data_IF_571444965029
#
_entry.id   IF_571444965029
#
_cell.length_a   1.000
_cell.length_b   1.000
_cell.length_c   1.000
_cell.angle_alpha   90.00
_cell.angle_beta   90.00
_cell.angle_gamma   90.00
#
_symmetry.space_group_name_H-M   'P 1'
#
loop_
_entity.id
_entity.type
_entity.pdbx_description
1 polymer ?
#
# COMPACT_ATOMS: atom_id res chain seq x y z
N UNK A 1 -28.78 -0.36 18.19
CA UNK A 1 -27.92 0.06 18.83
C UNK A 1 -26.67 -0.59 18.55
N UNK A 2 -26.00 0.26 16.90
CA UNK A 2 -25.41 0.09 16.60
C UNK A 2 -23.68 0.19 17.41
N UNK A 3 -22.79 -0.69 17.02
CA UNK A 3 -21.97 -0.82 18.31
C UNK A 3 -20.80 0.12 17.67
N UNK A 4 -20.29 1.54 17.58
CA UNK A 4 -18.96 2.28 17.15
C UNK A 4 -17.54 1.57 17.56
N UNK A 5 -17.22 0.46 17.17
CA UNK A 5 -16.03 -0.28 16.95
C UNK A 5 -14.92 0.71 16.95
N UNK A 6 -13.85 2.13 17.33
CA UNK A 6 -12.83 3.06 17.09
C UNK A 6 -11.67 2.11 16.91
N UNK A 7 -11.21 1.78 15.84
CA UNK A 7 -10.05 1.03 15.33
C UNK A 7 -9.04 1.82 15.44
N UNK A 8 -7.81 1.85 16.76
CA UNK A 8 -6.71 2.39 16.59
C UNK A 8 -5.56 1.54 16.44
N UNK A 9 -4.98 2.01 14.58
CA UNK A 9 -3.94 0.67 14.67
C UNK A 9 -2.90 1.56 14.70
N UNK A 10 -2.25 0.90 15.93
CA UNK A 10 -0.55 2.13 15.87
C UNK A 10 -0.18 0.62 15.06
N UNK A 11 0.18 1.36 13.76
CA UNK A 11 1.45 0.26 12.89
C UNK A 11 3.01 1.25 13.60
N UNK A 12 3.46 -0.08 13.68
CA UNK A 12 4.92 0.36 13.35
C UNK A 12 5.24 0.32 12.12
N UNK A 13 5.17 1.51 11.68
CA UNK A 13 6.12 1.71 10.72
C UNK A 13 7.51 2.50 10.23
N UNK A 14 8.12 1.23 9.78
CA UNK A 14 9.21 2.42 9.88
C UNK A 14 9.34 3.42 8.42
N UNK A 15 9.33 4.42 8.27
CA UNK A 15 9.10 4.92 7.07
C UNK A 15 10.93 5.13 6.73
N UNK A 16 10.95 4.52 5.54
CA UNK A 16 12.08 5.03 4.87
C UNK A 16 11.77 6.66 4.34
N UNK A 17 12.88 7.93 5.12
CA UNK A 17 12.89 8.45 4.59
C UNK A 17 12.81 8.85 2.98
N UNK A 18 11.52 8.70 2.32
CA UNK A 18 12.19 9.57 0.98
C UNK A 18 11.49 10.84 0.97
N UNK A 19 12.37 11.66 0.53
CA UNK A 19 12.18 13.30 0.26
C UNK A 19 10.49 13.43 -0.85
N UNK A 20 9.78 13.52 -0.02
CA UNK A 20 8.15 13.71 -0.74
C UNK A 20 8.30 15.37 -0.49
N UNK A 21 9.27 16.05 -0.96
CA UNK A 21 9.18 17.78 -1.58
C UNK A 21 8.46 18.16 -2.74
N UNK A 22 7.14 19.13 -2.24
CA UNK A 22 6.65 19.68 -3.27
C UNK A 22 6.90 19.52 -4.74
N UNK A 23 6.06 19.13 -5.62
CA UNK A 23 6.11 19.63 -7.05
C UNK A 23 5.98 21.23 -7.09
N UNK A 24 7.40 21.53 -7.60
CA UNK A 24 8.01 22.73 -8.56
C UNK A 24 8.41 22.04 -9.31
N UNK A 25 8.16 22.55 -11.11
CA UNK A 25 9.42 22.67 -11.97
C UNK A 25 10.63 22.94 -11.45
N UNK A 26 11.74 22.43 -12.59
CA UNK A 26 12.75 22.71 -13.58
C UNK A 26 13.59 21.59 -13.00
N UNK A 27 14.13 21.51 -14.74
CA UNK A 27 15.70 21.18 -15.57
C UNK A 27 16.35 20.32 -14.70
N UNK A 28 16.56 19.03 -15.92
CA UNK A 28 17.78 18.13 -15.31
C UNK A 28 19.09 19.41 -15.53
N UNK A 29 19.80 18.84 -14.26
CA UNK A 29 21.27 18.61 -14.47
C UNK A 29 22.21 17.89 -13.41
N UNK A 30 23.12 17.24 -13.76
CA UNK A 30 23.30 16.41 -13.25
C UNK A 30 24.20 16.99 -11.46
N UNK A 31 24.19 15.98 -10.68
CA UNK A 31 24.74 16.50 -9.30
C UNK A 31 25.04 14.66 -8.88
N UNK A 32 26.48 14.94 -9.29
CA UNK A 32 27.35 13.82 -8.61
C UNK A 32 27.66 13.59 -6.98
N UNK A 33 27.54 12.12 -6.79
CA UNK A 33 27.79 12.09 -5.22
C UNK A 33 28.87 12.66 -4.48
N UNK A 34 28.83 13.92 -3.67
CA UNK A 34 29.93 13.63 -2.75
C UNK A 34 30.41 12.64 -2.07
N UNK A 35 31.50 11.80 -2.09
CA UNK A 35 32.53 11.35 -1.11
C UNK A 35 32.58 12.22 0.20
N UNK A 36 32.58 11.66 1.12
CA UNK A 36 32.87 12.36 2.45
C UNK A 36 32.50 13.48 3.26
N UNK A 37 31.58 12.45 4.28
CA UNK A 37 31.31 13.12 6.19
C UNK A 37 30.59 13.70 6.69
N UNK A 38 30.03 13.45 6.93
CA UNK A 38 29.39 14.17 8.17
C UNK A 38 27.93 12.49 8.88
N UNK A 39 29.40 11.52 9.52
CA UNK A 39 28.13 10.44 10.26
C UNK A 39 28.05 11.08 11.65
N UNK A 40 27.08 11.78 12.27
CA UNK A 40 27.02 11.83 13.02
C UNK A 40 26.15 10.96 13.84
N UNK A 41 26.65 10.03 15.08
CA UNK A 41 26.38 9.69 16.20
C UNK A 41 25.33 8.32 16.09
N UNK A 42 26.30 6.99 16.12
CA UNK A 42 25.37 5.96 16.61
C UNK A 42 24.69 6.67 17.88
N UNK A 43 23.76 6.23 17.33
CA UNK A 43 22.26 5.79 18.88
C UNK A 43 21.92 3.99 18.80
N UNK A 44 23.05 3.42 19.15
CA UNK A 44 22.84 2.26 19.34
C UNK A 44 21.97 2.14 20.71
N UNK A 45 21.10 2.58 20.77
CA UNK A 45 20.05 2.41 21.93
C UNK A 45 18.53 2.53 21.91
N UNK A 46 18.25 3.46 20.96
CA UNK A 46 17.06 3.71 21.44
C UNK A 46 15.97 2.40 20.48
N UNK A 47 14.93 2.08 21.10
CA UNK A 47 14.15 0.95 20.81
C UNK A 47 13.26 1.46 19.95
N UNK A 48 13.20 2.62 19.11
CA UNK A 48 11.78 3.57 18.39
C UNK A 48 12.45 4.25 18.24
N UNK A 49 13.05 4.55 16.91
CA UNK A 49 13.52 5.39 15.61
C UNK A 49 12.67 6.84 15.26
N UNK A 50 11.35 6.23 15.17
CA UNK A 50 10.22 7.29 15.09
C UNK A 50 9.02 6.49 14.91
N UNK A 51 8.14 7.47 15.21
CA UNK A 51 6.19 7.09 15.68
C UNK A 51 5.74 7.83 14.70
N UNK A 52 5.24 6.72 13.89
CA UNK A 52 3.74 7.95 12.77
C UNK A 52 2.77 7.24 12.88
N UNK A 53 1.96 8.53 13.24
CA UNK A 53 0.42 8.11 13.64
C UNK A 53 -0.15 7.82 12.31
N UNK A 54 -1.13 6.90 12.14
CA UNK A 54 -2.08 7.13 11.25
C UNK A 54 -3.55 6.99 12.04
N UNK A 55 -3.67 8.28 11.99
CA UNK A 55 -5.34 8.78 12.69
C UNK A 55 -6.06 9.06 11.45
N UNK A 56 -7.38 8.27 11.75
CA UNK A 56 -8.51 8.58 10.78
C UNK A 56 -10.04 8.56 11.84
N UNK A 57 -10.77 9.86 11.17
CA UNK A 57 -11.86 9.50 11.23
C UNK A 57 -11.53 10.91 13.13
N UNK A 58 -12.71 11.48 12.77
CA UNK A 58 -12.59 12.37 14.06
C UNK A 58 -12.67 14.07 13.32
N UNK A 59 -13.27 15.37 14.21
CA UNK A 59 -12.78 16.31 13.53
C UNK A 59 -11.28 16.46 13.23
N UNK A 60 -10.58 17.29 12.12
CA UNK A 60 -9.29 17.42 11.50
C UNK A 60 -8.35 18.17 12.76
N UNK A 61 -8.54 19.28 13.86
CA UNK A 61 -8.20 19.85 14.97
C UNK A 61 -7.76 18.36 15.90
N UNK A 62 -8.67 17.77 16.31
CA UNK A 62 -8.47 16.62 17.23
C UNK A 62 -7.88 15.47 16.93
N UNK A 63 -7.41 15.14 15.02
CA UNK A 63 -7.12 14.62 14.91
C UNK A 63 -4.89 14.98 14.73
N UNK A 64 -5.37 16.17 14.48
CA UNK A 64 -3.92 16.89 14.29
C UNK A 64 -3.47 16.84 15.83
N UNK A 65 -4.37 17.57 17.04
CA UNK A 65 -4.24 17.43 18.23
C UNK A 65 -3.64 15.93 18.59
N UNK A 66 -3.80 14.75 18.28
CA UNK A 66 -3.95 14.02 18.77
C UNK A 66 -2.28 12.90 17.87
N UNK A 67 -1.93 13.42 16.82
CA UNK A 67 -1.05 12.72 15.93
C UNK A 67 0.54 13.82 16.04
N UNK A 68 0.30 15.44 16.60
CA UNK A 68 1.16 15.83 16.76
C UNK A 68 1.76 15.47 18.46
N UNK A 69 1.01 15.01 19.27
CA UNK A 69 1.03 14.17 20.21
C UNK A 69 1.87 13.21 20.95
N UNK A 70 1.36 12.63 19.82
CA UNK A 70 2.04 10.74 19.53
C UNK A 70 3.28 10.87 19.01
N UNK A 71 3.91 11.49 18.02
CA UNK A 71 4.52 11.97 17.37
C UNK A 71 5.88 12.79 17.89
N UNK A 72 5.17 14.10 19.01
CA UNK A 72 6.38 14.49 19.93
C UNK A 72 6.68 13.69 21.45
N UNK A 73 5.97 13.25 21.46
CA UNK A 73 5.82 12.19 22.93
C UNK A 73 6.10 10.68 22.95
N UNK A 74 5.73 10.45 21.84
CA UNK A 74 5.44 8.87 22.08
C UNK A 74 4.92 8.36 22.99
N UNK A 75 4.11 9.07 23.85
CA UNK A 75 3.02 8.93 24.91
C UNK A 75 1.61 9.83 24.57
N UNK A 76 0.76 8.98 24.48
CA UNK A 76 -0.98 9.30 24.16
C UNK A 76 -1.21 9.60 25.96
N UNK A 77 -1.80 10.94 26.08
CA UNK A 77 -2.36 11.38 27.02
C UNK A 77 -4.28 11.04 26.97
N UNK A 78 -4.45 10.16 28.03
CA UNK A 78 -6.01 9.97 28.08
C UNK A 78 -7.29 11.00 28.03
N UNK A 79 -7.17 12.26 28.44
CA UNK A 79 -7.49 13.52 27.67
C UNK A 79 -8.01 13.90 26.56
N UNK A 80 -6.17 13.72 26.08
CA UNK A 80 -6.49 13.99 24.51
C UNK A 80 -6.74 12.53 23.30
N UNK A 81 -6.78 11.30 23.99
CA UNK A 81 -7.41 10.06 23.19
C UNK A 81 -9.00 11.11 23.25
N UNK A 82 -9.54 10.89 24.81
CA UNK A 82 -11.11 11.47 25.21
C UNK A 82 -11.74 12.25 24.22
N UNK A 83 -10.94 13.77 24.36
CA UNK A 83 -11.54 14.58 23.58
C UNK A 83 -11.37 14.28 21.81
N UNK A 84 -10.66 13.64 21.22
CA UNK A 84 -10.64 13.24 19.94
C UNK A 84 -12.07 12.31 20.04
N UNK A 85 -12.04 11.08 20.79
CA UNK A 85 -12.98 10.45 20.38
C UNK A 85 -14.48 11.10 20.82
N UNK A 86 -14.67 12.06 21.64
CA UNK A 86 -16.16 12.86 21.44
C UNK A 86 -16.20 13.52 20.23
N UNK A 87 -15.25 13.49 19.22
CA UNK A 87 -15.49 14.21 17.81
C UNK A 87 -16.22 13.25 16.87
N UNK A 88 -15.86 12.01 17.24
CA UNK A 88 -16.09 10.81 16.23
C UNK A 88 -17.68 10.87 15.72
N UNK A 89 -18.91 11.10 16.87
CA UNK A 89 -20.00 10.62 16.50
C UNK A 89 -20.37 12.03 15.25
N UNK A 90 -19.55 13.75 15.40
CA UNK A 90 -19.84 14.78 14.19
C UNK A 90 -19.26 13.97 12.84
N UNK A 91 -18.27 13.33 13.43
CA UNK A 91 -16.82 13.48 12.17
C UNK A 91 -16.37 11.41 11.87
N UNK A 92 -17.61 10.98 11.70
CA UNK A 92 -17.35 9.56 11.55
C UNK A 92 -16.52 9.06 10.52
N UNK A 93 -15.79 7.77 10.26
CA UNK A 93 -14.93 7.54 9.10
C UNK A 93 -15.95 5.56 9.05
N UNK A 94 -15.58 6.02 7.83
CA UNK A 94 -16.47 4.80 6.82
C UNK A 94 -15.12 3.81 7.12
N UNK A 95 -15.21 2.83 8.17
CA UNK A 95 -14.09 1.81 8.26
C UNK A 95 -14.35 0.57 7.37
N UNK A 96 -15.42 0.19 7.26
CA UNK A 96 -15.58 -1.01 6.51
C UNK A 96 -17.04 -0.93 5.34
N UNK A 97 -16.56 -0.99 3.83
CA UNK A 97 -17.77 -0.58 3.35
C UNK A 97 -17.61 -2.36 1.62
N UNK A 98 -18.60 -2.38 1.74
CA UNK A 98 -18.23 -3.83 0.57
C UNK A 98 -18.37 -2.63 -1.10
N UNK A 99 -17.54 -2.87 -2.02
CA UNK A 99 -17.42 -1.93 -2.95
C UNK A 99 -18.06 -2.52 -4.28
N UNK A 100 -18.65 -1.54 -4.45
CA UNK A 100 -19.73 -2.24 -6.11
C UNK A 100 -18.74 -1.30 -7.26
N UNK A 101 -19.01 -2.00 -8.36
CA UNK A 101 -18.36 -1.64 -9.52
C UNK A 101 -19.13 0.27 -9.69
N UNK A 102 -18.36 0.94 -9.68
CA UNK A 102 -18.59 2.75 -9.90
C UNK A 102 -19.31 2.77 -11.04
N UNK A 103 -19.48 1.83 -12.24
CA UNK A 103 -20.31 2.18 -13.67
C UNK A 103 -21.91 1.84 -12.97
N UNK A 104 -22.19 0.65 -12.03
CA UNK A 104 -23.40 0.68 -11.91
C UNK A 104 -24.28 1.87 -11.17
N UNK A 105 -23.41 3.10 -11.05
CA UNK A 105 -24.33 4.25 -10.60
C UNK A 105 -24.79 4.84 -11.60
N UNK A 106 -24.30 4.71 -13.02
CA UNK A 106 -24.93 5.29 -14.15
C UNK A 106 -26.60 4.95 -14.37
N UNK A 107 -27.15 6.12 -14.32
CA UNK A 107 -28.66 5.97 -14.33
C UNK A 107 -29.28 5.31 -15.88
N UNK A 108 -30.26 4.34 -15.48
CA UNK A 108 -31.04 4.14 -17.28
C UNK A 108 -31.72 5.44 -17.65
N UNK A 109 -31.76 6.66 -17.03
CA UNK A 109 -32.53 7.35 -17.47
C UNK A 109 -31.22 8.17 -18.23
N UNK A 110 -30.20 8.13 -18.03
CA UNK A 110 -29.14 8.84 -18.71
C UNK A 110 -28.95 8.75 -20.41
N UNK A 111 -29.50 9.67 -21.54
CA UNK A 111 -29.14 9.55 -22.79
C UNK A 111 -27.30 9.04 -23.01
N UNK A 112 -27.97 7.63 -23.52
CA UNK A 112 -26.45 6.50 -24.05
C UNK A 112 -25.99 5.80 -22.36
N UNK A 113 -27.08 5.56 -21.39
CA UNK A 113 -26.19 5.18 -20.27
C UNK A 113 -25.64 3.58 -20.73
N UNK A 114 -26.35 2.65 -20.88
CA UNK A 114 -25.81 1.43 -21.60
C UNK A 114 -24.07 1.49 -22.53
N UNK A 115 -24.12 2.70 -22.78
CA UNK A 115 -22.79 2.79 -23.92
C UNK A 115 -21.98 3.38 -22.88
N UNK A 116 -22.46 4.37 -22.10
CA UNK A 116 -21.45 4.40 -21.20
C UNK A 116 -21.01 4.06 -19.85
N UNK A 117 -22.04 3.05 -19.45
CA UNK A 117 -21.45 1.84 -18.37
C UNK A 117 -20.28 0.81 -19.28
N UNK A 118 -20.60 0.51 -20.44
CA UNK A 118 -19.74 -0.24 -21.24
C UNK A 118 -18.08 0.53 -21.56
N UNK A 119 -18.30 2.02 -21.73
CA UNK A 119 -17.08 2.67 -22.08
C UNK A 119 -16.47 2.60 -20.39
N UNK A 120 -17.24 3.12 -19.52
CA UNK A 120 -16.61 3.14 -17.92
C UNK A 120 -15.99 1.44 -17.66
N UNK A 121 -16.87 0.79 -17.56
CA UNK A 121 -15.93 -0.95 -17.25
C UNK A 121 -14.68 -1.00 -18.27
N UNK A 122 -14.63 -0.79 -19.41
CA UNK A 122 -13.10 -0.73 -20.18
C UNK A 122 -11.93 0.21 -19.62
N UNK A 123 -12.51 1.63 -19.69
CA UNK A 123 -11.69 2.38 -18.72
C UNK A 123 -11.36 1.77 -17.47
N UNK A 124 -11.77 1.44 -16.39
CA UNK A 124 -11.64 0.93 -15.78
C UNK A 124 -10.50 -0.06 -15.45
N UNK A 125 -10.99 -1.34 -16.47
CA UNK A 125 -9.99 -2.77 -16.80
C UNK A 125 -8.69 -1.54 -16.79
N UNK A 126 -8.30 -1.25 -17.76
CA UNK A 126 -7.38 -0.55 -18.35
C UNK A 126 -6.79 0.66 -17.48
N UNK A 127 -7.13 1.07 -16.71
CA UNK A 127 -7.01 1.79 -15.34
C UNK A 127 -5.39 0.62 -14.38
N UNK A 128 -6.60 -0.23 -13.79
CA UNK A 128 -6.12 -1.52 -13.34
C UNK A 128 -5.27 -2.20 -13.84
N UNK A 129 -5.22 -2.64 -15.03
CA UNK A 129 -4.20 -2.98 -15.79
C UNK A 129 -2.78 -2.03 -15.54
N UNK A 130 -3.03 -0.93 -15.80
CA UNK A 130 -1.64 0.46 -15.95
C UNK A 130 -1.09 0.25 -14.45
N UNK A 131 -1.94 0.75 -13.63
CA UNK A 131 -1.23 0.44 -12.37
C UNK A 131 -1.33 -1.00 -11.59
N UNK A 132 -1.18 -1.60 -11.90
CA UNK A 132 -0.92 -3.39 -11.53
C UNK A 132 0.39 -3.51 -10.77
N UNK A 133 0.24 -3.79 -9.90
CA UNK A 133 1.75 -4.54 -9.60
C UNK A 133 2.31 -5.48 -9.99
N UNK A 134 1.57 -5.94 -11.04
CA UNK A 134 1.94 -7.19 -11.93
C UNK A 134 3.05 -7.00 -12.95
N UNK A 135 3.71 -5.31 -13.33
CA UNK A 135 4.58 -4.80 -13.74
C UNK A 135 5.69 -5.34 -13.16
N UNK A 136 5.76 -5.33 -11.86
CA UNK A 136 6.71 -5.06 -10.38
C UNK A 136 7.93 -6.54 -10.63
N UNK A 137 8.92 -6.41 -10.29
CA UNK A 137 9.88 -7.53 -9.72
C UNK A 137 9.46 -7.86 -7.79
N UNK A 138 9.30 -9.10 -7.64
CA UNK A 138 8.88 -9.60 -5.98
C UNK A 138 9.78 -8.89 -5.09
N UNK A 139 9.27 -8.62 -4.08
CA UNK A 139 10.15 -8.02 -2.84
C UNK A 139 10.56 -9.56 -2.09
N UNK A 140 11.75 -9.46 -1.56
CA UNK A 140 12.18 -10.66 -0.81
C UNK A 140 11.32 -10.69 0.66
N UNK A 141 11.93 -11.40 1.37
CA UNK A 141 11.64 -11.96 2.64
C UNK A 141 10.15 -11.58 3.37
N UNK A 142 9.85 -12.01 2.13
CA UNK A 142 7.99 -11.64 2.97
C UNK A 142 7.43 -10.39 2.44
N UNK A 143 8.17 -9.35 1.84
CA UNK A 143 7.74 -8.09 1.76
C UNK A 143 6.47 -8.33 0.53
N UNK A 144 5.82 -6.94 0.96
CA UNK A 144 4.52 -7.05 -0.02
C UNK A 144 4.98 -5.84 -1.13
N UNK A 145 4.62 -6.16 -2.57
CA UNK A 145 4.76 -5.17 -3.59
C UNK A 145 3.90 -4.69 -3.62
N UNK A 146 4.05 -3.12 -4.39
CA UNK A 146 2.91 -1.99 -4.19
C UNK A 146 3.72 -1.29 -5.57
N UNK A 147 2.58 -0.71 -6.19
CA UNK A 147 2.67 0.20 -7.46
C UNK A 147 2.81 1.65 -6.59
N UNK A 148 3.23 2.83 -6.57
CA UNK A 148 3.09 4.41 -6.35
C UNK A 148 3.39 5.08 -6.99
N UNK A 149 3.04 5.92 -7.76
CA UNK A 149 2.69 7.35 -8.87
C UNK A 149 3.76 6.46 -10.28
N UNK A 150 3.11 5.30 -10.28
CA UNK A 150 4.23 4.67 -11.22
C UNK A 150 5.48 3.84 -11.13
N UNK A 151 6.21 3.68 -9.78
CA UNK A 151 7.61 3.47 -9.08
C UNK A 151 6.86 2.02 -8.21
N UNK A 152 7.23 0.82 -8.28
CA UNK A 152 7.34 0.09 -8.04
C UNK A 152 8.12 -0.36 -5.93
N UNK A 153 7.16 -0.66 -5.17
CA UNK A 153 8.04 -0.09 -4.08
C UNK A 153 7.46 -1.40 -3.13
N UNK A 154 8.76 -1.49 -2.32
CA UNK A 154 8.15 -3.13 -1.21
C UNK A 154 7.97 -2.43 0.39
N UNK A 155 7.15 -2.51 0.53
CA UNK A 155 6.18 -2.80 1.85
C UNK A 155 7.22 -3.42 2.54
N UNK A 156 8.30 -3.29 3.45
CA UNK A 156 9.36 -4.82 4.22
C UNK A 156 8.37 -5.07 5.42
N UNK A 157 8.63 -6.71 5.99
CA UNK A 157 8.08 -6.77 7.21
C UNK A 157 9.13 -6.08 8.65
N UNK A 158 7.97 -6.13 9.68
CA UNK A 158 8.82 -5.68 10.73
C UNK A 158 10.38 -5.52 10.76
N UNK A 159 11.04 -6.89 10.42
CA UNK A 159 12.39 -7.52 10.57
C UNK A 159 13.31 -7.07 9.60
N UNK A 160 12.84 -6.38 8.62
CA UNK A 160 13.66 -6.43 7.19
C UNK A 160 13.84 -4.97 6.60
N UNK A 161 15.01 -4.30 6.04
CA UNK A 161 15.00 -3.36 5.42
C UNK A 161 15.43 -3.28 3.68
N UNK A 162 16.20 -2.50 3.16
CA UNK A 162 16.57 -2.33 2.01
C UNK A 162 15.39 -2.00 0.71
N UNK A 163 15.65 -1.52 -0.48
CA UNK A 163 14.73 -1.04 -1.05
C UNK A 163 13.91 -2.28 -1.64
N UNK A 164 14.46 -3.52 -1.68
CA UNK A 164 13.80 -4.85 -1.73
C UNK A 164 13.56 -5.93 -0.47
N UNK A 165 13.26 -5.42 0.68
CA UNK A 165 13.81 -6.07 1.85
C UNK A 165 14.64 -6.94 2.16
N UNK A 166 15.68 -6.75 1.36
CA UNK A 166 16.85 -7.50 1.38
C UNK A 166 17.82 -7.82 2.38
N UNK A 167 17.79 -6.70 3.54
CA UNK A 167 18.29 -6.93 4.80
C UNK A 167 17.73 -7.18 6.27
N UNK A 168 18.30 -7.68 6.79
CA UNK A 168 18.15 -7.54 8.30
C UNK A 168 18.04 -6.09 8.92
N UNK A 169 17.13 -5.67 9.77
CA UNK A 169 17.19 -4.65 10.33
C UNK A 169 18.43 -4.49 11.44
N UNK A 170 18.40 -5.89 12.08
CA UNK A 170 18.89 -6.38 13.54
C UNK A 170 19.99 -7.42 13.57
N UNK A 171 20.91 -7.83 13.27
CA UNK A 171 21.74 -9.06 13.45
C UNK A 171 20.95 -10.14 13.99
N UNK A 172 20.22 -9.70 15.59
CA UNK A 172 20.64 -10.54 16.35
C UNK A 172 18.82 -11.28 16.00
N UNK A 173 18.09 -10.80 15.04
CA UNK A 173 17.04 -11.24 13.93
C UNK A 173 17.57 -12.55 12.87
N UNK A 174 18.30 -13.04 12.89
CA UNK A 174 18.97 -14.07 12.01
C UNK A 174 17.95 -15.58 12.01
N UNK A 175 17.27 -15.62 12.87
CA UNK A 175 15.96 -16.76 12.68
C UNK A 175 14.89 -16.13 12.13
N UNK A 176 14.38 -15.08 11.83
CA UNK A 176 13.36 -14.65 11.05
C UNK A 176 13.73 -14.53 9.48
N UNK A 177 14.98 -14.56 9.07
CA UNK A 177 15.81 -14.79 7.88
C UNK A 177 15.66 -16.12 7.49
N UNK A 178 15.37 -17.49 7.70
CA UNK A 178 15.58 -18.52 7.74
C UNK A 178 13.82 -19.05 7.68
N UNK A 179 13.30 -18.21 8.41
CA UNK A 179 11.46 -18.33 8.36
C UNK A 179 10.97 -17.68 7.22
N UNK A 180 11.38 -16.43 6.79
CA UNK A 180 10.50 -15.95 6.24
C UNK A 180 10.62 -16.00 4.41
N UNK A 181 9.13 -16.49 4.53
CA UNK A 181 8.35 -17.15 3.29
C UNK A 181 8.62 -15.82 2.24
N UNK A 182 8.82 -16.72 0.87
CA UNK A 182 9.31 -16.14 -0.22
C UNK A 182 7.88 -15.56 -1.22
N UNK A 183 7.48 -15.13 -0.99
CA UNK A 183 6.46 -14.68 -1.69
C UNK A 183 6.57 -13.97 -2.98
N UNK A 184 6.52 -15.14 -4.49
CA UNK A 184 5.95 -14.35 -6.00
C UNK A 184 4.93 -13.60 -6.07
N UNK A 185 5.24 -12.58 -6.95
CA UNK A 185 4.54 -11.61 -7.34
C UNK A 185 3.78 -12.18 -8.84
N UNK A 186 2.69 -12.37 -9.08
CA UNK A 186 1.95 -12.33 -10.35
C UNK A 186 2.10 -11.57 -11.21
N UNK A 187 2.60 -12.42 -12.42
CA UNK A 187 2.82 -11.51 -13.75
C UNK A 187 1.51 -10.97 -14.40
N UNK A 188 1.47 -9.89 -15.67
CA UNK A 188 0.42 -9.67 -15.56
C UNK A 188 -0.50 -10.29 -16.50
N UNK A 189 -1.59 -10.51 -16.45
CA UNK A 189 -2.60 -11.34 -17.08
C UNK A 189 -2.84 -11.04 -18.17
N UNK A 190 -3.01 -11.88 -19.25
CA UNK A 190 -3.24 -12.03 -20.97
C UNK A 190 -4.26 -10.89 -20.91
N UNK A 191 -4.43 -10.51 -22.40
CA UNK A 191 -5.86 -10.35 -23.11
C UNK A 191 -6.60 -11.28 -22.89
N UNK A 192 -7.60 -10.84 -22.26
CA UNK A 192 -9.10 -11.61 -22.78
C UNK A 192 -8.65 -12.56 -24.21
N UNK A 193 -9.25 -13.89 -24.55
CA UNK A 193 -9.33 -14.72 -25.62
C UNK A 193 -10.07 -14.35 -26.06
N UNK A 194 -10.60 -14.99 -27.84
CA UNK A 194 -11.82 -14.68 -28.10
C UNK A 194 -12.89 -15.24 -27.13
N UNK A 195 -14.33 -14.37 -27.68
CA UNK A 195 -15.40 -15.47 -27.03
C UNK A 195 -15.74 -16.74 -27.78
N UNK A 196 -15.89 -17.76 -26.61
CA UNK A 196 -16.04 -19.11 -27.33
C UNK A 196 -17.24 -19.61 -26.47
N UNK A 197 -18.42 -19.96 -27.19
CA UNK A 197 -19.37 -20.70 -26.28
C UNK A 197 -19.76 -19.90 -25.37
N UNK A 198 -20.16 -18.36 -25.67
CA UNK A 198 -20.03 -17.59 -24.26
C UNK A 198 -19.30 -17.59 -22.96
N UNK A 199 -17.97 -18.19 -23.20
CA UNK A 199 -16.96 -18.13 -22.41
C UNK A 199 -15.49 -17.53 -22.55
N UNK A 200 -14.83 -16.83 -22.30
CA UNK A 200 -13.64 -16.38 -22.45
C UNK A 200 -12.87 -16.81 -21.12
N UNK A 201 -11.41 -16.71 -21.45
CA UNK A 201 -10.24 -16.95 -20.33
C UNK A 201 -8.61 -16.05 -20.62
N UNK A 202 -8.36 -16.19 -19.87
CA UNK A 202 -6.81 -15.13 -19.30
C UNK A 202 -6.10 -15.97 -18.70
N UNK A 203 -5.07 -15.45 -18.70
CA UNK A 203 -3.79 -16.26 -18.00
C UNK A 203 -2.41 -15.61 -17.73
N UNK A 204 -2.20 -15.62 -16.31
CA UNK A 204 -0.67 -15.19 -15.51
C UNK A 204 0.21 -16.29 -15.27
N UNK A 205 1.69 -16.24 -14.95
CA UNK A 205 2.68 -16.03 -14.90
C UNK A 205 3.00 -15.79 -13.50
N UNK A 206 3.66 -16.79 -12.27
CA UNK A 206 4.29 -16.79 -11.59
C UNK A 206 5.34 -15.97 -11.33
N UNK A 207 5.97 -14.51 -11.13
CA UNK A 207 7.22 -13.94 -11.06
C UNK A 207 7.54 -14.01 -9.84
N UNK A 208 8.94 -15.75 -9.74
CA UNK A 208 9.57 -15.62 -8.65
C UNK A 208 11.49 -15.18 -8.58
N UNK A 209 11.22 -14.10 -9.39
CA UNK A 209 12.67 -13.78 -9.82
C UNK A 209 13.28 -13.37 -8.85
N UNK A 210 14.71 -13.85 -8.90
CA UNK A 210 15.54 -13.33 -7.72
C UNK A 210 14.76 -13.80 -6.05
N UNK A 211 14.08 -15.04 -6.09
CA UNK A 211 13.89 -15.48 -4.77
C UNK A 211 14.23 -17.18 -4.69
N UNK A 212 14.45 -17.20 -3.90
CA UNK A 212 14.65 -18.57 -3.45
C UNK A 212 13.39 -19.67 -2.85
N UNK A 213 12.51 -20.20 -3.60
CA UNK A 213 11.91 -21.11 -3.24
C UNK A 213 10.14 -20.28 -3.11
N UNK A 214 10.18 -19.18 -3.98
CA UNK A 214 9.00 -18.33 -4.03
C UNK A 214 7.99 -18.94 -4.61
N UNK A 215 6.80 -18.98 -4.34
CA UNK A 215 5.21 -19.42 -4.88
C UNK A 215 4.56 -17.93 -4.76
N UNK A 216 3.56 -18.37 -5.71
CA UNK A 216 1.92 -17.31 -5.80
C UNK A 216 1.12 -17.88 -5.40
N UNK A 217 0.38 -16.89 -4.67
CA UNK A 217 -1.07 -17.29 -3.86
C UNK A 217 -1.85 -17.18 -5.20
N UNK A 218 -3.40 -17.68 -5.48
CA UNK A 218 -3.93 -17.77 -6.38
C UNK A 218 -3.76 -18.85 -7.45
N UNK A 219 -5.10 -18.44 -8.34
CA UNK A 219 -5.26 -19.09 -9.77
C UNK A 219 -4.04 -18.84 -10.58
N UNK A 220 -3.39 -19.36 -11.67
CA UNK A 220 -2.99 -19.15 -12.96
C UNK A 220 -3.84 -18.61 -14.41
N UNK A 221 -5.15 -19.53 -14.12
CA UNK A 221 -6.16 -18.92 -15.31
C UNK A 221 -7.45 -18.72 -14.65
N UNK A 222 -8.26 -17.54 -15.33
CA UNK A 222 -9.44 -16.71 -14.82
C UNK A 222 -10.48 -17.08 -15.97
N UNK A 223 -11.56 -17.10 -15.71
CA UNK A 223 -13.06 -17.45 -16.78
C UNK A 223 -13.73 -16.44 -16.48
N UNK A 224 -14.34 -15.87 -17.42
CA UNK A 224 -15.62 -14.75 -17.35
C UNK A 224 -16.63 -15.10 -18.86
N UNK A 225 -17.75 -14.84 -18.35
CA UNK A 225 -18.71 -15.15 -19.36
C UNK A 225 -19.00 -13.70 -20.36
N UNK A 226 -18.80 -14.05 -21.64
CA UNK A 226 -19.10 -13.36 -22.51
C UNK A 226 -20.59 -13.95 -23.42
#
# INVERSE_FOLDING_TARGET
METTTVEISLMKMSVMKSHVDHAERMTWSYLKWPEGQDMGMDDDGALIHEVVASVRGGLPEAIAALKTKIENTGVMDVDTYVKWAKTLGNAPLLIHSQPEGIENLIPLTMANAEAKKENLRRAFQEYIAEYSVCKCQPCKNGGTVMMVNGECICLCPAQFKGWACEQLKDPMLTHYERTAVQEGNWGCWTSWSSCTEGRRSRTRSCNTNGLSGGTCKGSTTDSDYC
#
